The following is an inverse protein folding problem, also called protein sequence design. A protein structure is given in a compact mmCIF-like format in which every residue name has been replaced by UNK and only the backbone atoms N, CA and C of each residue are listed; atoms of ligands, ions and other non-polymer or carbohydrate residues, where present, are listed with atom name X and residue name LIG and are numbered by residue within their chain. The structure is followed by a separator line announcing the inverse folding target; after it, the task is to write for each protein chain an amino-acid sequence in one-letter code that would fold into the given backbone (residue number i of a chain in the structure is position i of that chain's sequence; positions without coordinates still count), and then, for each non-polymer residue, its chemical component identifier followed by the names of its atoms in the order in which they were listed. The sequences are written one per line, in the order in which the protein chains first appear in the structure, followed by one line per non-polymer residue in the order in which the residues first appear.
data_IF_634768582533
#
_entry.id   IF_634768582533
#
_cell.length_a   1.000
_cell.length_b   1.000
_cell.length_c   1.000
_cell.angle_alpha   90.00
_cell.angle_beta   90.00
_cell.angle_gamma   90.00
#
_symmetry.space_group_name_H-M   'P 1'
#
loop_
_entity.id
_entity.type
_entity.pdbx_description
1 polymer ?
#
# COMPACT_ATOMS: atom_id res chain seq x y z
N UNK A 1 -14.03 -60.65 48.90
CA UNK A 1 -14.42 -60.09 47.83
C UNK A 1 -14.14 -58.76 48.15
N UNK A 2 -13.24 -58.28 47.08
CA UNK A 2 -12.36 -57.32 46.74
C UNK A 2 -13.03 -56.43 45.69
N UNK A 3 -14.00 -55.04 45.84
CA UNK A 3 -13.93 -54.57 44.86
C UNK A 3 -13.03 -53.62 44.14
N UNK A 4 -12.78 -54.10 43.11
CA UNK A 4 -11.52 -52.55 42.33
C UNK A 4 -12.46 -51.27 41.66
N UNK A 5 -11.96 -50.73 42.26
CA UNK A 5 -12.79 -48.97 42.01
C UNK A 5 -11.74 -49.05 40.72
N UNK A 6 -12.60 -48.91 39.21
CA UNK A 6 -12.03 -48.37 38.31
C UNK A 6 -11.85 -46.40 38.58
N UNK A 7 -10.66 -45.43 38.48
CA UNK A 7 -10.62 -44.38 38.22
C UNK A 7 -10.85 -44.17 37.22
N UNK A 8 -11.80 -43.48 36.43
CA UNK A 8 -11.70 -43.12 35.02
C UNK A 8 -11.11 -41.78 35.24
N UNK A 9 -9.95 -41.21 34.56
CA UNK A 9 -9.41 -40.21 34.44
C UNK A 9 -9.87 -39.52 32.98
N UNK A 10 -10.81 -38.60 33.44
CA UNK A 10 -11.14 -38.11 31.79
C UNK A 10 -10.39 -36.80 31.56
N UNK A 11 -9.63 -36.71 30.53
CA UNK A 11 -7.94 -35.88 30.28
C UNK A 11 -8.69 -35.24 29.17
N UNK A 12 -9.07 -34.02 29.73
CA UNK A 12 -9.55 -32.92 29.19
C UNK A 12 -8.55 -32.22 27.97
N UNK A 13 -8.86 -32.27 27.12
CA UNK A 13 -7.61 -31.65 26.06
C UNK A 13 -8.29 -30.69 25.53
N UNK A 14 -7.94 -29.51 26.11
CA UNK A 14 -8.11 -27.62 25.94
C UNK A 14 -7.52 -27.84 24.74
N UNK A 15 -7.91 -27.93 23.73
CA UNK A 15 -7.49 -27.38 21.97
C UNK A 15 -7.26 -25.76 22.27
N UNK A 16 -6.21 -25.70 22.93
CA UNK A 16 -5.88 -23.68 22.21
C UNK A 16 -5.96 -23.59 20.96
N UNK A 17 -7.06 -23.05 20.18
CA UNK A 17 -7.07 -22.63 19.08
C UNK A 17 -5.98 -21.13 19.18
N UNK A 18 -4.93 -21.53 18.24
CA UNK A 18 -4.06 -19.81 18.20
C UNK A 18 -5.07 -18.97 17.62
N UNK A 19 -5.85 -18.21 18.60
CA UNK A 19 -5.92 -16.66 17.95
C UNK A 19 -5.26 -16.16 16.72
N UNK A 20 -5.46 -16.41 15.78
CA UNK A 20 -5.09 -15.51 14.42
C UNK A 20 -5.52 -14.33 14.99
N UNK A 21 -4.11 -13.10 15.18
CA UNK A 21 -4.28 -11.78 15.66
C UNK A 21 -5.09 -11.31 13.91
N UNK A 22 -6.13 -10.98 13.78
CA UNK A 22 -6.35 -10.50 12.34
C UNK A 22 -5.62 -9.54 12.05
N UNK A 23 -4.29 -9.17 11.50
CA UNK A 23 -3.57 -7.63 11.15
C UNK A 23 -4.54 -6.76 11.70
N UNK A 24 -4.83 -6.12 12.15
CA UNK A 24 -5.76 -4.52 12.15
C UNK A 24 -4.88 -3.74 10.84
N UNK A 25 -5.86 -3.72 9.65
CA UNK A 25 -5.32 -2.90 8.25
C UNK A 25 -5.33 -1.75 8.90
N UNK A 26 -4.13 -0.69 8.33
CA UNK A 26 -3.94 0.51 9.11
C UNK A 26 -4.88 1.41 8.41
N UNK A 27 -5.00 2.64 9.25
CA UNK A 27 -5.84 3.82 8.45
C UNK A 27 -5.03 4.99 7.92
N UNK A 28 -4.64 5.01 7.04
CA UNK A 28 -4.04 6.07 6.15
C UNK A 28 -4.32 7.33 5.97
N UNK A 29 -5.83 7.79 6.54
CA UNK A 29 -6.62 8.73 6.46
C UNK A 29 -5.65 10.07 7.24
N UNK A 30 -5.78 11.01 6.44
CA UNK A 30 -5.01 12.07 7.15
C UNK A 30 -4.06 13.20 5.67
N UNK A 31 -3.21 14.15 5.72
CA UNK A 31 -2.85 15.17 5.80
C UNK A 31 -1.31 14.64 5.96
N UNK A 32 -0.36 14.32 4.73
CA UNK A 32 1.09 13.60 4.96
C UNK A 32 2.11 13.96 3.96
N UNK A 33 3.15 14.72 4.75
CA UNK A 33 4.51 15.26 3.79
C UNK A 33 5.36 14.50 4.26
N UNK A 34 5.95 14.57 2.69
CA UNK A 34 7.08 13.88 2.38
C UNK A 34 8.14 14.19 3.12
N UNK A 35 9.33 13.27 3.75
CA UNK A 35 10.25 13.31 4.33
C UNK A 35 11.52 13.41 3.69
N UNK A 36 12.08 14.08 2.86
CA UNK A 36 13.22 13.93 1.86
C UNK A 36 14.30 13.44 1.97
N UNK A 37 14.58 13.46 3.23
CA UNK A 37 15.76 12.64 4.15
C UNK A 37 15.39 11.28 4.20
N UNK A 38 14.32 10.68 4.83
CA UNK A 38 14.42 9.09 4.57
C UNK A 38 13.71 8.52 3.09
N UNK A 39 13.10 9.48 2.15
CA UNK A 39 13.09 9.13 1.27
C UNK A 39 13.81 8.80 -0.21
N UNK A 40 14.12 7.79 -0.36
CA UNK A 40 14.95 7.08 -1.57
C UNK A 40 14.08 6.70 -3.00
N UNK A 41 14.53 7.96 -3.63
CA UNK A 41 14.37 7.65 -5.23
C UNK A 41 15.59 6.85 -6.18
N UNK A 42 14.61 6.29 -7.37
CA UNK A 42 15.74 5.36 -8.11
C UNK A 42 16.87 6.28 -8.72
N UNK A 43 18.27 5.99 -7.94
CA UNK A 43 19.27 6.68 -9.06
C UNK A 43 18.92 6.75 -10.81
N UNK A 44 18.97 7.67 -10.94
CA UNK A 44 18.62 7.91 -13.01
C UNK A 44 17.43 8.22 -12.82
N UNK A 45 16.58 8.54 -12.41
CA UNK A 45 15.25 9.10 -12.66
C UNK A 45 15.11 9.75 -13.88
N UNK A 46 15.20 9.35 -14.98
CA UNK A 46 15.42 10.28 -15.91
C UNK A 46 14.13 11.59 -16.56
N UNK A 47 14.98 12.63 -16.72
CA UNK A 47 13.79 13.64 -17.47
C UNK A 47 12.68 13.96 -16.58
N UNK A 48 12.26 13.32 -15.82
CA UNK A 48 10.88 14.47 -15.44
C UNK A 48 11.38 15.42 -14.32
N UNK A 49 11.46 16.62 -14.41
CA UNK A 49 11.67 17.31 -13.05
C UNK A 49 10.36 16.86 -12.14
N UNK A 50 10.88 15.94 -11.18
CA UNK A 50 10.46 15.69 -9.96
C UNK A 50 10.00 17.13 -9.30
N UNK A 51 8.79 16.83 -8.58
CA UNK A 51 8.33 18.25 -7.57
C UNK A 51 9.79 19.34 -7.20
N UNK A 52 9.87 20.02 -7.35
CA UNK A 52 10.96 21.41 -6.94
C UNK A 52 10.59 20.74 -5.23
N UNK A 53 10.32 19.86 -4.36
CA UNK A 53 10.08 19.85 -3.22
C UNK A 53 9.08 19.08 -2.80
N UNK A 54 9.03 19.05 -1.41
CA UNK A 54 8.21 17.55 -0.40
C UNK A 54 6.37 17.34 -1.04
N UNK A 55 6.75 16.68 -1.94
CA UNK A 55 5.05 16.39 -1.83
C UNK A 55 4.29 15.96 -0.49
N UNK A 56 3.25 16.85 -0.78
CA UNK A 56 2.20 16.48 0.44
C UNK A 56 0.97 15.96 0.08
N UNK A 57 0.35 14.98 0.28
CA UNK A 57 -0.92 13.80 0.31
C UNK A 57 -1.68 13.76 1.07
N UNK A 58 -3.42 14.02 0.61
CA UNK A 58 -4.08 13.82 1.44
C UNK A 58 -4.84 12.91 1.15
N UNK A 59 -4.92 11.41 2.03
CA UNK A 59 -6.04 10.21 2.06
C UNK A 59 -7.00 10.32 2.96
N UNK A 60 -7.81 9.91 2.35
CA UNK A 60 -9.36 9.48 3.08
C UNK A 60 -9.30 8.27 2.84
N UNK A 61 -9.64 7.45 3.98
CA UNK A 61 -10.09 5.62 3.93
C UNK A 61 -11.29 5.47 4.38
N UNK A 62 -12.06 4.73 3.59
CA UNK A 62 -13.06 4.26 3.51
C UNK A 62 -13.10 2.61 4.27
N UNK A 63 -13.96 1.63 4.84
CA UNK A 63 -13.75 0.45 4.40
C UNK A 63 -13.51 -0.10 3.35
N UNK A 64 -14.15 0.39 1.84
CA UNK A 64 -14.00 -0.05 0.29
C UNK A 64 -12.95 0.61 -0.13
N UNK A 65 -13.16 1.94 0.15
CA UNK A 65 -11.88 2.68 -0.55
C UNK A 65 -10.60 3.38 -0.12
N UNK A 66 -9.64 3.59 -0.65
CA UNK A 66 -8.47 4.33 -0.33
C UNK A 66 -8.87 5.74 -1.59
N UNK A 67 -9.02 7.32 -1.24
CA UNK A 67 -8.55 8.33 -1.73
C UNK A 67 -7.49 9.16 -1.65
N UNK A 68 -6.66 9.22 -2.32
CA UNK A 68 -6.09 10.24 -2.23
C UNK A 68 -6.11 11.06 -3.77
N UNK A 69 -5.59 12.36 -2.38
CA UNK A 69 -5.33 13.88 -3.14
C UNK A 69 -4.16 14.20 -3.13
N UNK A 70 -3.83 14.90 -4.07
CA UNK A 70 -2.44 15.75 -4.19
C UNK A 70 -2.53 17.32 -4.96
N UNK A 71 -1.82 18.76 -4.51
CA UNK A 71 -1.82 18.97 -5.52
C UNK A 71 -0.62 19.06 -6.57
N UNK A 72 -0.81 19.64 -7.99
CA UNK A 72 -0.51 19.27 -9.29
C UNK A 72 0.00 20.57 -9.67
N UNK A 73 0.90 20.74 -10.47
CA UNK A 73 0.96 22.16 -11.63
C UNK A 73 -0.39 22.41 -12.38
N UNK A 74 -1.04 21.15 -12.58
CA UNK A 74 -2.59 21.00 -13.85
C UNK A 74 -3.64 21.21 -12.84
N UNK A 75 -3.52 21.78 -11.49
CA UNK A 75 -4.55 21.17 -10.31
C UNK A 75 -4.46 20.14 -9.04
N UNK A 76 -5.68 19.92 -8.35
CA UNK A 76 -5.79 18.79 -7.55
C UNK A 76 -5.90 17.73 -8.81
N UNK A 77 -5.11 16.80 -8.09
CA UNK A 77 -5.38 15.58 -8.67
C UNK A 77 -5.68 14.51 -7.57
N UNK A 78 -6.87 13.34 -7.84
CA UNK A 78 -7.19 12.67 -7.40
C UNK A 78 -7.61 11.14 -7.73
N UNK A 79 -6.99 10.00 -7.02
CA UNK A 79 -7.03 8.84 -7.00
C UNK A 79 -7.47 7.91 -6.04
N UNK A 80 -8.13 7.22 -6.74
CA UNK A 80 -9.58 6.33 -6.44
C UNK A 80 -8.49 4.79 -6.32
N UNK A 81 -8.71 4.04 -4.88
CA UNK A 81 -8.34 2.73 -4.66
C UNK A 81 -9.41 1.90 -4.28
N UNK A 82 -9.63 1.27 -5.04
CA UNK A 82 -10.85 -0.24 -4.26
C UNK A 82 -9.84 -1.04 -3.87
N UNK A 83 -10.44 -1.58 -1.98
CA UNK A 83 -9.42 -2.30 -1.64
C UNK A 83 -10.05 -3.30 -1.39
N UNK A 84 -10.79 -3.75 -2.43
CA UNK A 84 -11.15 -5.19 -2.11
C UNK A 84 -10.66 -6.11 -3.78
N UNK A 85 -9.66 -5.55 -4.24
CA UNK A 85 -9.36 -6.09 -5.53
C UNK A 85 -9.70 -5.85 -6.63
N UNK A 86 -10.83 -5.24 -7.17
CA UNK A 86 -11.54 -4.72 -7.91
C UNK A 86 -11.09 -4.02 -8.34
N UNK A 87 -11.15 -3.64 -10.07
CA UNK A 87 -10.62 -2.60 -10.50
C UNK A 87 -10.92 -0.92 -10.62
N UNK A 88 -10.04 -0.28 -10.43
CA UNK A 88 -9.97 1.03 -10.14
C UNK A 88 -9.59 1.91 -10.98
N UNK A 89 -10.59 3.17 -11.89
CA UNK A 89 -10.28 3.72 -13.09
C UNK A 89 -9.79 4.67 -12.83
N UNK A 90 -8.83 5.30 -12.79
CA UNK A 90 -8.44 6.78 -12.61
C UNK A 90 -7.27 7.61 -13.96
N UNK A 91 -7.72 8.81 -13.52
CA UNK A 91 -6.72 9.92 -15.08
C UNK A 91 -5.24 9.59 -14.55
N UNK A 92 -4.78 9.09 -16.02
CA UNK A 92 -3.28 9.60 -15.87
C UNK A 92 -2.65 10.66 -15.48
N UNK A 93 -1.28 10.93 -15.34
CA UNK A 93 -0.71 11.89 -15.21
C UNK A 93 -0.02 12.20 -16.29
N UNK A 94 -0.29 11.72 -17.51
CA UNK A 94 -0.21 12.69 -18.92
C UNK A 94 -0.88 12.10 -20.10
N UNK A 95 -2.25 12.09 -19.16
CA UNK A 95 -3.78 11.73 -20.17
C UNK A 95 -4.13 10.47 -20.13
N UNK A 96 -5.18 10.11 -20.60
CA UNK A 96 -6.01 8.67 -20.74
C UNK A 96 -5.87 8.18 -19.14
N UNK A 97 -6.67 6.83 -19.25
CA UNK A 97 -6.67 6.54 -17.65
C UNK A 97 -5.78 5.33 -17.58
N UNK A 98 -5.73 4.97 -16.43
CA UNK A 98 -4.90 3.91 -15.47
C UNK A 98 -6.09 3.39 -15.09
N UNK A 99 -5.95 1.86 -15.07
CA UNK A 99 -6.63 1.23 -14.12
C UNK A 99 -5.64 0.22 -13.11
N UNK A 100 -6.04 0.09 -11.71
CA UNK A 100 -4.82 -0.24 -11.26
C UNK A 100 -6.13 -1.59 -10.09
N UNK A 101 -5.19 -2.28 -9.38
CA UNK A 101 -6.04 -3.32 -8.56
C UNK A 101 -5.19 -3.34 -6.91
N UNK A 102 -5.79 -2.62 -6.31
CA UNK A 102 -5.53 -2.68 -4.60
C UNK A 102 -5.79 -3.93 -3.82
N UNK A 103 -5.36 -4.61 -3.03
CA UNK A 103 -5.87 -5.64 -2.02
C UNK A 103 -4.43 -5.37 -0.89
N UNK A 104 -5.46 -6.05 0.23
CA UNK A 104 -4.84 -5.94 1.53
C UNK A 104 -3.82 -7.05 1.61
N UNK A 105 -2.58 -7.12 2.13
CA UNK A 105 -1.72 -7.97 2.07
C UNK A 105 -1.18 -8.48 3.75
N UNK A 106 -1.85 -8.73 4.33
CA UNK A 106 -1.70 -8.35 5.69
C UNK A 106 -2.07 -7.05 6.53
N UNK A 107 -1.19 -6.00 6.71
CA UNK A 107 -1.05 -4.37 6.99
C UNK A 107 -0.28 -4.23 5.81
N UNK A 108 -0.10 -4.93 4.94
CA UNK A 108 0.00 -3.86 3.44
C UNK A 108 -0.77 -3.21 2.72
N UNK A 109 -1.44 -2.39 2.05
CA UNK A 109 -1.87 -2.55 1.34
C UNK A 109 -1.09 -2.63 -0.50
N UNK A 110 -0.93 -3.68 -0.93
CA UNK A 110 -0.33 -3.63 -2.46
C UNK A 110 -1.51 -3.27 -3.79
N UNK A 111 -1.05 -2.07 -4.43
CA UNK A 111 -1.59 -1.95 -5.67
C UNK A 111 -0.96 -2.18 -6.74
N UNK A 112 -1.31 -2.46 -7.83
CA UNK A 112 -0.90 -3.18 -9.15
C UNK A 112 -1.43 -2.56 -10.46
N UNK A 113 -0.55 -2.14 -11.51
CA UNK A 113 -1.19 -1.11 -12.29
C UNK A 113 0.11 -1.00 -13.52
N UNK A 114 -0.45 -1.21 -14.84
CA UNK A 114 0.62 -1.18 -15.96
C UNK A 114 0.12 0.59 -16.24
N UNK A 115 1.45 1.45 -16.49
CA UNK A 115 1.68 2.68 -17.45
C UNK A 115 2.60 2.32 -18.73
N UNK A 116 1.75 3.43 -19.33
CA UNK A 116 2.90 4.06 -20.83
C UNK A 116 3.56 4.49 -20.62
N UNK A 117 4.47 4.79 -20.62
CA UNK A 117 5.77 5.59 -20.96
C UNK A 117 6.01 5.65 -22.30
N UNK A 118 6.05 6.54 -23.12
CA UNK A 118 6.55 6.76 -24.57
C UNK A 118 5.58 5.28 -25.38
N UNK A 119 6.41 4.09 -25.58
CA UNK A 119 5.91 3.16 -26.42
C UNK A 119 6.16 1.96 -25.62
N UNK A 120 6.29 2.00 -24.16
CA UNK A 120 6.49 0.85 -23.69
C UNK A 120 5.65 1.13 -22.74
N UNK A 121 4.92 -0.35 -22.37
CA UNK A 121 4.38 -0.62 -20.98
C UNK A 121 5.49 -1.00 -19.93
N UNK A 122 4.69 -0.47 -18.43
CA UNK A 122 5.50 -0.67 -17.45
C UNK A 122 4.93 -1.01 -16.19
N UNK A 123 5.13 -2.59 -15.99
CA UNK A 123 4.06 -2.98 -14.38
C UNK A 123 4.78 -2.12 -13.53
N UNK A 124 3.81 -1.54 -12.72
CA UNK A 124 4.22 -1.13 -11.43
C UNK A 124 3.65 -1.91 -10.27
N UNK A 125 4.34 -2.16 -9.40
CA UNK A 125 3.61 -2.34 -7.82
C UNK A 125 4.33 -1.27 -6.80
N UNK A 126 2.91 -0.96 -6.47
CA UNK A 126 2.83 0.18 -5.03
C UNK A 126 2.38 -0.66 -3.82
N UNK A 127 3.41 -0.37 -2.73
CA UNK A 127 3.04 -0.62 -1.46
C UNK A 127 2.79 0.18 -0.71
N UNK A 128 2.36 0.10 0.05
CA UNK A 128 1.41 1.28 1.29
C UNK A 128 1.55 0.33 2.94
N UNK A 129 2.09 0.91 3.67
CA UNK A 129 2.50 0.37 4.88
C UNK A 129 2.91 1.37 6.09
N UNK A 130 2.60 1.22 7.00
CA UNK A 130 2.96 2.41 8.12
C UNK A 130 4.19 1.82 8.77
N UNK A 131 5.06 2.49 9.16
CA UNK A 131 6.53 2.25 9.73
C UNK A 131 6.99 2.98 10.96
N UNK A 132 6.32 2.82 11.88
CA UNK A 132 5.68 3.64 13.38
C UNK A 132 4.72 4.94 12.90
N UNK A 133 5.06 6.12 13.34
CA UNK A 133 4.13 6.92 12.97
C UNK A 133 4.40 7.36 11.20
N UNK A 134 4.90 7.41 10.48
CA UNK A 134 5.31 7.63 9.20
C UNK A 134 4.42 6.24 8.22
N UNK A 135 3.94 6.89 6.83
CA UNK A 135 3.71 6.39 6.23
C UNK A 135 4.76 6.05 4.68
N UNK A 136 4.91 4.84 4.55
CA UNK A 136 5.92 4.70 3.22
C UNK A 136 4.71 3.87 2.01
N UNK A 137 5.59 4.35 1.48
CA UNK A 137 4.98 4.33 -0.50
C UNK A 137 6.32 3.91 -0.99
N UNK A 138 6.44 2.24 -1.21
CA UNK A 138 7.07 1.58 -1.76
C UNK A 138 6.90 1.39 -3.47
N UNK A 139 7.53 1.72 -4.81
CA UNK A 139 7.45 1.25 -5.71
C UNK A 139 8.48 0.56 -6.29
N UNK A 140 7.83 -0.35 -6.85
CA UNK A 140 8.45 -1.38 -7.95
C UNK A 140 8.42 -1.19 -9.11
N UNK A 141 8.95 -0.82 -10.37
CA UNK A 141 8.84 -0.53 -11.81
C UNK A 141 9.67 -1.07 -12.68
N UNK A 142 8.92 -2.41 -13.13
CA UNK A 142 9.48 -3.23 -14.18
C UNK A 142 9.86 -2.71 -15.34
N UNK A 143 10.89 -1.60 -16.21
CA UNK A 143 11.13 -1.33 -17.45
C UNK A 143 11.74 -2.51 -17.84
N UNK A 144 12.19 -1.99 -19.32
CA UNK A 144 13.06 -2.53 -20.29
C UNK A 144 14.29 -2.36 -19.71
N UNK A 145 15.19 -1.88 -19.04
CA UNK A 145 16.03 -1.38 -18.52
C UNK A 145 16.32 -2.53 -17.19
N UNK A 146 15.54 -3.04 -16.79
CA UNK A 146 15.38 -3.66 -15.67
C UNK A 146 14.56 -2.83 -14.46
N UNK A 147 14.91 -3.25 -13.10
CA UNK A 147 14.11 -3.48 -12.14
C UNK A 147 14.00 -1.82 -11.78
N UNK A 148 12.99 -0.85 -10.88
CA UNK A 148 13.42 0.32 -10.15
C UNK A 148 13.01 0.64 -9.35
N UNK A 149 13.25 0.77 -8.10
CA UNK A 149 12.36 0.77 -6.98
C UNK A 149 12.50 2.47 -6.17
N UNK A 150 11.68 2.65 -5.63
CA UNK A 150 11.50 4.19 -5.04
C UNK A 150 11.01 3.98 -3.58
N UNK A 151 11.53 4.14 -2.72
CA UNK A 151 10.87 4.41 -0.98
C UNK A 151 10.59 5.97 -1.25
N UNK A 152 9.34 6.21 -0.84
CA UNK A 152 8.83 7.55 -0.04
C UNK A 152 8.31 7.61 1.51
N UNK A 153 8.86 8.13 1.99
CA UNK A 153 8.34 8.12 3.54
C UNK A 153 7.62 9.16 3.55
N UNK A 154 6.87 9.26 4.27
CA UNK A 154 5.87 10.76 5.03
C UNK A 154 5.30 10.46 6.14
N UNK A 155 5.58 12.22 6.60
CA UNK A 155 5.02 12.51 7.94
C UNK A 155 4.07 12.77 8.06
N UNK A 156 3.16 12.52 9.40
CA UNK A 156 1.76 13.55 9.67
C UNK A 156 1.81 14.94 9.26
N UNK A 157 0.82 15.25 8.77
CA UNK A 157 1.11 17.01 8.41
C UNK A 157 0.07 17.04 9.67
#
# INVERSE_FOLDING_TARGET
MTKRSVLIALFAFVLAIPAMALAQTPNFSGKWTQDMEKSQMPAGGGGGRGPAGPQAWTYTQSATELVMERETPNGMMKTVYKLDGSPSVNAGGRGGEVTSKSAWEGSKLVTKYTRTMGENSIDVVETRYMEGENLVVESVMKTPNGERTSKLVFKKG
#
